data_IF_517099825515
#
_entry.id   IF_517099825515
#
_cell.length_a   1.000
_cell.length_b   1.000
_cell.length_c   1.000
_cell.angle_alpha   90.00
_cell.angle_beta   90.00
_cell.angle_gamma   90.00
#
_symmetry.space_group_name_H-M   'P 1'
#
loop_
_entity.id
_entity.type
_entity.pdbx_description
1 polymer ?
#
# COMPACT_ATOMS: atom_id res chain seq x y z
N UNK A 1 9.26 21.03 18.80
CA UNK A 1 8.18 21.92 17.58
C UNK A 1 7.27 20.68 17.61
N UNK A 2 7.34 19.37 17.38
CA UNK A 2 6.65 17.86 17.53
C UNK A 2 5.46 18.11 18.83
N UNK A 3 5.41 18.80 20.14
CA UNK A 3 4.59 18.66 21.00
C UNK A 3 3.45 19.38 20.66
N UNK A 4 3.73 20.46 19.32
CA UNK A 4 1.84 21.01 19.20
C UNK A 4 1.50 20.51 17.89
N UNK A 5 2.34 19.80 17.23
CA UNK A 5 1.88 18.80 16.10
C UNK A 5 0.99 17.50 16.35
N UNK A 6 1.37 17.00 17.64
CA UNK A 6 1.36 15.87 18.20
C UNK A 6 -0.45 16.33 18.77
N UNK A 7 -0.41 17.78 19.78
CA UNK A 7 -1.69 17.85 20.16
C UNK A 7 -2.72 18.19 18.88
N UNK A 8 -2.32 18.58 18.14
CA UNK A 8 -3.71 18.56 17.14
C UNK A 8 -3.84 17.45 16.32
N UNK A 9 -2.70 16.72 15.89
CA UNK A 9 -3.72 15.13 15.65
C UNK A 9 -4.90 14.41 16.83
N UNK A 10 -4.18 14.83 17.87
CA UNK A 10 -4.99 14.02 18.63
C UNK A 10 -6.50 14.85 19.27
N UNK A 11 -6.75 16.08 18.80
CA UNK A 11 -7.94 16.66 18.72
C UNK A 11 -8.42 16.35 17.70
N UNK A 12 -8.41 15.30 16.27
CA UNK A 12 -8.86 15.27 15.38
C UNK A 12 -9.91 14.23 15.56
N UNK A 13 -11.09 13.87 15.18
CA UNK A 13 -12.18 12.63 15.13
C UNK A 13 -11.46 11.31 15.33
N UNK A 14 -11.54 10.04 16.20
CA UNK A 14 -11.04 8.95 15.46
C UNK A 14 -11.26 8.58 14.22
N UNK A 15 -10.12 8.01 13.15
CA UNK A 15 -10.24 7.87 12.04
C UNK A 15 -11.27 6.87 11.92
N UNK A 16 -12.24 6.13 12.25
CA UNK A 16 -13.01 5.13 12.05
C UNK A 16 -14.68 6.07 11.97
N UNK A 17 -14.67 7.07 13.09
CA UNK A 17 -15.89 7.87 12.88
C UNK A 17 -15.86 8.90 11.34
N UNK A 18 -14.72 8.88 10.84
CA UNK A 18 -14.67 10.08 9.54
C UNK A 18 -14.64 9.36 7.80
N UNK A 19 -16.00 9.70 7.50
CA UNK A 19 -16.18 8.95 5.98
C UNK A 19 -15.03 9.05 4.92
N UNK A 20 -14.37 10.36 5.53
CA UNK A 20 -13.05 11.04 4.39
C UNK A 20 -12.15 11.03 5.20
N UNK A 21 -11.03 10.88 4.23
CA UNK A 21 -9.91 11.71 5.10
C UNK A 21 -9.84 13.51 5.31
N UNK A 22 -9.57 13.93 7.00
CA UNK A 22 -9.50 15.56 6.56
C UNK A 22 -8.21 16.30 4.86
N UNK A 23 -8.44 17.15 4.96
CA UNK A 23 -7.60 17.91 4.18
C UNK A 23 -6.23 18.57 5.20
N UNK A 24 -5.47 17.85 5.21
CA UNK A 24 -4.71 18.26 6.43
C UNK A 24 -3.94 19.57 6.34
N UNK A 25 -3.99 19.72 4.79
CA UNK A 25 -3.08 21.13 4.53
C UNK A 25 -4.05 22.51 5.12
N UNK A 26 -5.23 22.29 5.42
CA UNK A 26 -6.73 23.18 5.63
C UNK A 26 -6.33 23.01 7.46
N UNK A 27 -5.71 22.38 7.67
CA UNK A 27 -5.07 22.27 9.47
C UNK A 27 -3.98 22.85 9.83
N UNK A 28 -2.92 23.88 8.51
CA UNK A 28 -1.98 23.85 8.87
C UNK A 28 -0.83 22.84 8.81
N UNK A 29 -1.18 21.80 8.31
CA UNK A 29 0.09 20.65 8.63
C UNK A 29 0.64 20.80 6.92
N UNK A 30 2.10 21.16 6.84
CA UNK A 30 2.80 21.65 5.42
C UNK A 30 4.28 20.67 5.62
N UNK A 31 4.75 20.29 4.54
CA UNK A 31 5.79 20.36 4.23
C UNK A 31 7.28 20.15 4.90
N UNK A 32 7.00 21.23 5.92
CA UNK A 32 8.42 21.07 7.06
C UNK A 32 7.76 20.55 7.77
N UNK A 33 6.81 20.25 8.15
CA UNK A 33 6.50 19.38 9.51
C UNK A 33 6.63 17.60 8.69
N UNK A 34 7.41 17.13 7.68
CA UNK A 34 7.17 16.05 7.44
C UNK A 34 8.41 15.04 8.34
N UNK A 35 9.03 15.75 9.20
CA UNK A 35 10.35 15.13 10.08
C UNK A 35 9.47 14.01 11.44
N UNK A 36 8.29 15.48 11.92
CA UNK A 36 7.88 15.21 13.02
C UNK A 36 7.02 14.23 12.76
N UNK A 37 5.88 14.67 11.35
CA UNK A 37 5.02 13.34 11.39
C UNK A 37 5.64 12.02 11.17
N UNK A 38 6.43 11.87 10.44
CA UNK A 38 7.37 10.27 10.43
C UNK A 38 7.42 10.25 12.02
N UNK A 39 7.85 10.75 12.89
CA UNK A 39 8.28 10.34 14.16
C UNK A 39 6.66 9.63 14.80
N UNK A 40 5.67 10.84 14.78
CA UNK A 40 4.33 10.39 14.86
C UNK A 40 3.40 9.33 14.33
N UNK A 41 3.84 8.99 13.69
CA UNK A 41 3.16 8.30 12.13
C UNK A 41 3.80 6.25 12.77
N UNK A 42 5.31 6.46 13.07
CA UNK A 42 5.80 4.79 13.58
C UNK A 42 5.91 5.10 14.82
N UNK A 43 5.96 5.69 15.56
CA UNK A 43 5.87 5.84 16.81
C UNK A 43 5.13 4.68 17.88
N UNK A 44 5.45 3.66 18.28
CA UNK A 44 4.31 2.67 19.11
C UNK A 44 3.09 3.37 19.95
N UNK A 45 1.86 3.95 19.48
CA UNK A 45 0.92 4.09 20.63
C UNK A 45 0.79 3.29 21.62
N UNK A 46 0.66 3.79 22.51
CA UNK A 46 0.46 2.90 24.13
C UNK A 46 -1.22 3.93 24.57
N UNK A 47 -1.56 4.35 23.94
CA UNK A 47 -3.42 4.91 24.19
C UNK A 47 -4.34 5.14 22.58
N UNK A 48 -5.71 4.69 22.80
CA UNK A 48 -6.10 4.79 21.44
C UNK A 48 -6.14 6.34 20.72
N UNK A 49 -5.83 7.28 21.41
CA UNK A 49 -5.64 8.81 21.18
C UNK A 49 -3.88 8.97 20.24
N UNK A 50 -3.61 8.25 20.84
CA UNK A 50 -1.84 8.16 20.25
C UNK A 50 -2.10 7.23 18.99
N UNK A 51 -2.88 6.29 18.88
CA UNK A 51 -3.38 5.54 17.62
C UNK A 51 -3.88 6.20 16.75
N UNK A 52 -4.92 7.02 17.05
CA UNK A 52 -5.40 8.02 16.22
C UNK A 52 -4.40 9.02 15.68
N UNK A 53 -3.36 9.35 16.81
CA UNK A 53 -2.63 10.27 15.77
C UNK A 53 -2.03 9.59 14.85
N UNK A 54 -1.13 9.01 15.49
CA UNK A 54 -0.42 8.35 14.27
C UNK A 54 -0.94 7.74 12.95
N UNK A 55 -2.93 7.15 12.87
CA UNK A 55 -3.05 7.39 11.96
C UNK A 55 -3.28 8.27 10.78
N UNK A 56 -3.40 9.70 11.55
CA UNK A 56 -3.83 10.97 11.23
C UNK A 56 -2.56 11.60 10.33
N UNK A 57 -1.15 10.98 11.31
CA UNK A 57 0.16 11.24 10.70
C UNK A 57 0.46 10.77 9.87
N UNK A 58 0.09 9.36 9.33
CA UNK A 58 0.21 8.85 8.33
C UNK A 58 -0.39 9.01 6.79
N UNK A 59 -1.76 9.52 7.09
CA UNK A 59 -2.76 10.23 6.08
C UNK A 59 -1.72 11.29 5.59
N UNK A 60 -1.54 12.40 6.50
CA UNK A 60 -1.41 13.64 5.98
C UNK A 60 0.33 13.32 5.30
N UNK A 61 1.31 12.14 5.84
CA UNK A 61 2.38 11.74 5.35
C UNK A 61 1.91 11.52 3.44
N UNK A 62 0.97 11.07 3.27
CA UNK A 62 0.81 10.45 1.77
C UNK A 62 0.29 11.89 0.98
N UNK A 63 -0.85 12.76 1.89
CA UNK A 63 -1.57 13.76 1.11
C UNK A 63 -0.48 14.98 0.93
N UNK A 64 0.63 15.28 1.92
CA UNK A 64 1.77 15.82 1.04
C UNK A 64 3.15 14.96 0.13
N UNK A 65 2.58 13.75 -0.30
CA UNK A 65 3.54 13.46 -1.13
C UNK A 65 4.72 12.80 -0.47
N UNK A 66 4.99 12.85 1.03
CA UNK A 66 6.13 13.13 1.54
C UNK A 66 7.54 11.81 1.71
N UNK A 67 7.84 11.86 -0.09
CA UNK A 67 9.24 10.60 -0.05
C UNK A 67 9.80 10.42 0.60
N UNK A 68 10.53 10.86 2.12
CA UNK A 68 11.50 10.73 2.85
C UNK A 68 10.25 9.27 3.93
N UNK A 69 9.06 9.75 3.88
CA UNK A 69 8.20 8.77 4.64
C UNK A 69 8.47 7.21 4.12
N UNK A 70 8.44 7.09 3.00
CA UNK A 70 7.93 5.74 2.16
C UNK A 70 8.45 4.80 3.31
N UNK A 71 10.58 4.30 3.10
CA UNK A 71 10.53 3.62 4.09
C UNK A 71 10.02 3.66 5.38
N UNK A 72 9.89 4.41 6.02
CA UNK A 72 9.26 4.67 7.33
C UNK A 72 8.05 3.46 7.57
N UNK A 73 7.13 4.33 6.42
CA UNK A 73 5.65 3.57 6.38
C UNK A 73 5.40 2.10 5.81
N UNK A 74 6.68 1.65 4.65
CA UNK A 74 6.95 0.63 4.63
C UNK A 74 7.52 -0.65 5.86
N UNK A 75 7.85 -0.29 6.54
CA UNK A 75 8.32 -0.76 7.75
C UNK A 75 7.04 -1.03 8.72
N UNK A 76 6.27 -0.28 8.87
CA UNK A 76 4.98 -0.60 9.94
C UNK A 76 4.12 -1.98 9.39
N UNK A 77 4.12 -2.77 7.69
CA UNK A 77 3.67 -3.62 7.19
C UNK A 77 3.92 -4.95 8.11
N UNK A 78 5.17 -5.07 8.86
CA UNK A 78 5.18 -6.33 9.68
C UNK A 78 3.72 -6.20 11.15
N UNK A 79 3.44 -4.96 10.85
CA UNK A 79 2.07 -4.78 12.15
C UNK A 79 1.02 -5.55 11.63
N UNK A 80 0.93 -5.52 10.21
CA UNK A 80 -0.65 -6.06 9.67
C UNK A 80 -1.05 -7.27 10.22
N UNK A 81 -0.51 -8.18 10.87
CA UNK A 81 -1.28 -9.21 11.52
C UNK A 81 -2.14 -8.64 12.77
N UNK A 82 -1.83 -7.88 13.48
CA UNK A 82 -2.02 -7.20 15.02
C UNK A 82 -2.90 -5.95 14.49
N UNK A 83 -2.02 -4.60 13.69
CA UNK A 83 -3.02 -3.54 13.39
C UNK A 83 -3.54 -3.48 12.11
N UNK A 84 -5.12 -3.15 13.03
CA UNK A 84 -6.27 -3.42 11.81
C UNK A 84 -6.22 -1.67 10.73
N UNK A 85 -5.60 -0.79 11.44
CA UNK A 85 -5.10 0.25 10.70
C UNK A 85 -4.03 0.27 9.61
N UNK A 86 -3.44 -0.60 9.89
CA UNK A 86 -1.83 -0.49 9.18
C UNK A 86 -2.76 -2.00 7.79
N UNK A 87 -4.03 -2.97 8.32
CA UNK A 87 -4.13 -3.27 6.84
C UNK A 87 -5.03 -2.46 6.03
N UNK A 88 -5.72 -1.61 6.59
CA UNK A 88 -7.04 -0.75 5.78
C UNK A 88 -6.20 0.55 5.41
N UNK A 89 -5.50 1.43 6.00
CA UNK A 89 -5.10 2.89 5.75
C UNK A 89 -3.64 2.56 5.17
N UNK A 90 -2.68 2.35 5.50
CA UNK A 90 -1.25 1.82 5.03
C UNK A 90 -0.96 1.62 3.22
N UNK A 91 -2.26 0.79 2.60
CA UNK A 91 -1.65 0.78 1.54
C UNK A 91 -2.40 2.02 0.96
N UNK A 92 -3.22 2.56 1.28
CA UNK A 92 -4.27 3.97 0.43
C UNK A 92 -3.01 5.33 1.02
N UNK A 93 -2.13 5.14 2.45
CA UNK A 93 -1.20 6.29 2.20
C UNK A 93 -0.34 6.00 1.60
N UNK A 94 0.52 4.67 1.09
CA UNK A 94 1.35 4.63 0.68
C UNK A 94 1.45 4.99 -1.64
N UNK A 95 -0.03 5.04 -1.26
CA UNK A 95 -0.57 4.78 -2.97
C UNK A 95 -0.81 6.64 -3.10
N UNK A 96 -0.95 7.38 -1.92
CA UNK A 96 -0.89 8.86 -1.86
C UNK A 96 0.31 9.53 -2.05
N UNK A 97 1.79 8.86 -1.76
CA UNK A 97 3.22 9.20 -1.80
C UNK A 97 3.66 9.27 -2.93
N UNK A 98 2.91 9.12 -4.32
CA UNK A 98 2.67 9.34 -5.48
C UNK A 98 3.89 8.35 -6.40
N UNK A 99 4.10 8.57 -7.91
CA UNK A 99 4.79 8.06 -8.54
C UNK A 99 6.51 7.20 -7.71
N UNK A 100 6.80 8.38 -7.67
CA UNK A 100 8.46 8.26 -6.72
C UNK A 100 8.79 6.98 -5.83
N UNK A 101 7.36 6.55 -5.29
CA UNK A 101 7.63 5.68 -4.09
C UNK A 101 7.22 4.52 -4.80
N UNK A 102 6.86 3.99 -6.03
CA UNK A 102 7.03 3.18 -6.69
C UNK A 102 8.09 1.48 -6.56
N UNK A 103 9.32 2.16 -7.02
CA UNK A 103 10.69 1.67 -6.44
C UNK A 103 10.63 0.55 -5.55
N UNK A 104 10.46 1.93 -4.67
CA UNK A 104 10.50 1.48 -2.95
C UNK A 104 9.28 0.23 -2.88
N UNK A 105 8.24 0.32 -3.15
CA UNK A 105 7.33 -0.60 -2.57
C UNK A 105 7.33 -1.65 -3.50
N UNK A 106 7.73 -1.81 -4.50
CA UNK A 106 8.02 -3.00 -5.41
C UNK A 106 9.07 -3.87 -4.92
N UNK A 107 10.48 -3.52 -4.37
CA UNK A 107 11.16 -3.93 -3.61
C UNK A 107 11.01 -4.60 -2.42
N UNK A 108 10.24 -4.05 -1.93
CA UNK A 108 9.32 -4.13 -0.10
C UNK A 108 8.89 -6.02 -1.01
N UNK A 109 7.29 -5.56 -1.78
CA UNK A 109 7.16 -6.76 -2.28
C UNK A 109 7.79 -7.92 -3.20
N UNK A 110 9.29 -7.27 -3.58
CA UNK A 110 9.79 -8.57 -4.22
C UNK A 110 10.67 -9.35 -2.85
N UNK A 111 10.59 -8.93 -2.01
CA UNK A 111 11.75 -8.99 -0.77
C UNK A 111 11.35 -10.68 0.22
N UNK A 112 11.71 -11.71 -0.34
CA UNK A 112 11.13 -12.81 0.83
C UNK A 112 11.35 -12.77 1.84
N UNK A 113 11.95 -11.79 2.42
CA UNK A 113 12.28 -12.03 4.35
C UNK A 113 11.24 -11.08 4.81
N UNK A 114 10.20 -10.32 3.53
CA UNK A 114 9.30 -10.39 4.31
C UNK A 114 7.99 -11.39 4.26
N UNK A 115 7.41 -11.45 5.52
CA UNK A 115 5.48 -11.73 5.84
C UNK A 115 4.91 -11.98 4.44
N UNK A 116 4.21 -12.79 3.58
CA UNK A 116 3.38 -12.83 2.69
C UNK A 116 2.37 -11.64 2.99
N UNK A 117 1.49 -11.79 3.96
CA UNK A 117 0.69 -10.25 4.09
C UNK A 117 1.42 -8.99 3.73
N UNK A 118 2.09 -8.37 4.62
CA UNK A 118 3.13 -7.37 4.61
C UNK A 118 3.32 -7.22 2.63
N UNK A 119 4.08 -7.98 2.23
CA UNK A 119 4.41 -8.42 0.74
C UNK A 119 3.38 -8.08 -0.49
N UNK A 120 1.61 -8.42 0.50
CA UNK A 120 0.43 -8.29 -0.58
C UNK A 120 0.10 -7.06 -0.38
N UNK A 121 0.19 -6.21 1.14
CA UNK A 121 -0.31 -4.44 1.33
C UNK A 121 0.83 -3.84 0.68
N UNK A 122 2.36 -4.12 0.12
CA UNK A 122 2.75 -3.65 -1.17
C UNK A 122 2.50 -3.80 -2.35
N UNK A 123 1.71 -4.99 -2.35
CA UNK A 123 0.97 -5.01 -4.08
C UNK A 123 0.13 -3.96 -4.10
N UNK A 124 -1.02 -4.18 -3.20
CA UNK A 124 -2.12 -3.45 -2.87
C UNK A 124 -1.83 -1.82 -3.00
N UNK A 125 -0.73 -1.63 -2.11
CA UNK A 125 -0.67 -0.12 -2.87
C UNK A 125 -0.11 0.15 -3.66
N UNK A 126 0.61 -0.52 -4.73
CA UNK A 126 0.82 -0.25 -6.11
C UNK A 126 -0.40 -0.44 -6.80
N UNK A 127 -1.41 -1.16 -6.29
CA UNK A 127 -2.57 -0.99 -7.36
C UNK A 127 -3.64 0.32 -6.81
N UNK A 128 -3.55 0.65 -5.74
CA UNK A 128 -4.14 1.89 -5.51
C UNK A 128 -3.57 3.22 -5.74
N UNK A 129 -2.03 2.60 -6.41
CA UNK A 129 -1.28 4.48 -6.93
C UNK A 129 -1.44 4.24 -8.34
N UNK A 130 -1.91 2.63 -8.59
CA UNK A 130 -2.62 2.50 -10.12
C UNK A 130 -3.87 3.59 -10.67
N UNK A 131 -4.57 3.75 -10.00
CA UNK A 131 -5.53 4.98 -10.09
C UNK A 131 -5.00 6.51 -10.71
N UNK A 132 -4.19 6.81 -10.00
CA UNK A 132 -3.24 8.39 -10.75
C UNK A 132 -2.07 7.66 -11.73
N UNK A 133 -1.23 6.33 -11.39
CA UNK A 133 -0.16 6.42 -11.99
C UNK A 133 0.03 4.70 -12.50
N UNK A 134 -1.28 4.71 -12.96
CA UNK A 134 -1.27 3.57 -13.83
C UNK A 134 -0.42 2.57 -14.39
N UNK A 135 0.88 3.38 -15.02
CA UNK A 135 1.40 2.90 -16.40
C UNK A 135 2.85 2.29 -15.49
N UNK A 136 3.22 3.24 -14.43
CA UNK A 136 4.20 3.11 -13.45
C UNK A 136 3.91 1.88 -12.85
N UNK A 137 2.94 1.65 -12.25
CA UNK A 137 2.17 0.21 -11.05
C UNK A 137 2.13 -0.50 -12.26
N UNK A 138 1.60 -0.84 -13.27
CA UNK A 138 1.33 -2.11 -14.08
C UNK A 138 3.11 -2.88 -14.21
N UNK A 139 3.54 -1.55 -14.89
CA UNK A 139 4.73 -2.28 -15.20
C UNK A 139 5.99 -3.04 -13.95
N UNK A 140 5.63 -2.20 -12.51
CA UNK A 140 5.97 -2.91 -11.77
C UNK A 140 5.66 -4.00 -11.34
N UNK A 141 4.07 -4.26 -11.53
CA UNK A 141 2.91 -5.66 -11.09
C UNK A 141 3.69 -6.57 -11.80
N UNK A 142 3.87 -6.08 -13.40
CA UNK A 142 4.61 -7.52 -14.28
C UNK A 142 5.71 -7.79 -13.89
N UNK A 143 6.67 -6.72 -13.53
CA UNK A 143 8.11 -7.12 -13.34
C UNK A 143 8.71 -8.19 -12.01
N UNK A 144 6.98 -7.89 -10.91
CA UNK A 144 7.18 -8.47 -9.81
C UNK A 144 6.33 -9.82 -10.58
N UNK A 145 5.16 -10.37 -11.41
CA UNK A 145 4.82 -11.62 -12.04
C UNK A 145 5.83 -12.06 -12.47
N UNK A 146 6.60 -11.49 -13.20
CA UNK A 146 8.02 -12.37 -14.36
C UNK A 146 9.05 -13.28 -13.15
N UNK A 147 8.88 -13.09 -12.35
CA UNK A 147 9.35 -14.29 -11.27
C UNK A 147 8.59 -15.02 -10.53
N UNK A 148 7.63 -15.29 -10.70
CA UNK A 148 6.00 -16.23 -10.38
C UNK A 148 6.94 -17.08 -9.77
N UNK A 149 7.96 -17.58 -10.35
CA UNK A 149 9.04 -19.50 -10.03
C UNK A 149 9.11 -19.28 -8.54
N UNK A 150 9.55 -17.73 -8.49
CA UNK A 150 10.30 -17.61 -6.94
C UNK A 150 9.30 -17.08 -6.07
N UNK A 151 7.80 -16.67 -5.90
CA UNK A 151 7.31 -16.49 -5.16
C UNK A 151 6.11 -17.46 -4.68
N UNK A 152 5.47 -17.18 -3.52
CA UNK A 152 4.37 -18.64 -3.01
C UNK A 152 3.09 -18.15 -4.11
N UNK A 153 2.10 -19.12 -4.56
CA UNK A 153 1.28 -19.37 -4.85
C UNK A 153 0.03 -17.97 -5.04
N UNK A 154 -0.22 -18.00 -3.32
CA UNK A 154 -0.63 -16.57 -3.27
C UNK A 154 -0.58 -15.36 -3.37
N UNK A 155 0.73 -15.54 -3.29
CA UNK A 155 1.13 -13.95 -3.81
C UNK A 155 1.27 -13.68 -5.59
N UNK A 156 1.82 -14.18 -5.94
CA UNK A 156 1.66 -14.14 -7.81
C UNK A 156 -0.22 -14.33 -7.85
N UNK A 157 -1.28 -15.03 -6.88
CA UNK A 157 -2.47 -14.25 -7.39
C UNK A 157 -2.80 -13.52 -6.70
N UNK A 158 -2.22 -12.66 -5.68
CA UNK A 158 -2.78 -11.12 -5.47
C UNK A 158 -2.28 -10.25 -6.69
N UNK A 159 -0.80 -10.34 -7.38
CA UNK A 159 -0.21 -9.41 -8.09
C UNK A 159 -1.19 -9.38 -9.00
N UNK A 160 -1.61 -11.10 -9.62
CA UNK A 160 -2.36 -11.06 -10.91
C UNK A 160 -3.83 -10.50 -10.75
N UNK A 161 -4.61 -10.12 -9.21
CA UNK A 161 -5.71 -9.30 -8.95
C UNK A 161 -5.50 -7.95 -9.48
N UNK A 162 -4.58 -7.63 -8.70
CA UNK A 162 -3.85 -6.28 -8.96
C UNK A 162 -3.66 -5.63 -10.36
N UNK A 163 -3.05 -6.79 -11.23
CA UNK A 163 -3.15 -6.17 -12.49
C UNK A 163 -4.35 -6.79 -13.30
N UNK A 164 -5.55 -7.58 -12.68
CA UNK A 164 -7.10 -7.29 -13.14
C UNK A 164 -7.90 -6.25 -13.10
N UNK A 165 -7.44 -5.48 -11.53
CA UNK A 165 -7.83 -4.39 -11.42
C UNK A 165 -7.65 -3.17 -12.10
N UNK A 166 -6.37 -3.22 -12.57
CA UNK A 166 -5.90 -1.99 -13.24
C UNK A 166 -6.15 -2.19 -14.93
N UNK A 167 -6.97 -3.61 -15.22
CA UNK A 167 -6.77 -3.75 -16.70
C UNK A 167 -5.71 -3.84 -17.70
N UNK A 168 -4.71 -4.56 -16.82
CA UNK A 168 -3.49 -4.75 -17.66
C UNK A 168 -3.51 -5.66 -18.84
N UNK A 169 -3.94 -5.24 -19.89
CA UNK A 169 -4.39 -6.22 -20.70
C UNK A 169 -2.87 -6.79 -21.26
N UNK A 170 -1.90 -5.89 -21.30
CA UNK A 170 -0.46 -6.27 -21.99
C UNK A 170 0.25 -7.03 -21.19
N UNK A 171 -0.41 -7.62 -19.67
CA UNK A 171 0.37 -8.89 -18.98
C UNK A 171 -0.75 -9.97 -19.02
N UNK A 172 -1.38 -10.59 -19.90
CA UNK A 172 -2.11 -11.64 -19.92
C UNK A 172 -1.50 -12.45 -20.69
N UNK A 173 -0.45 -12.48 -21.47
CA UNK A 173 0.54 -13.79 -21.95
C UNK A 173 1.34 -14.19 -20.46
N UNK A 174 1.80 -13.19 -19.89
CA UNK A 174 2.41 -13.21 -18.66
C UNK A 174 1.73 -14.23 -17.14
N UNK A 175 0.41 -13.47 -17.47
CA UNK A 175 -0.44 -14.19 -16.72
C UNK A 175 -1.21 -15.80 -16.75
N UNK A 176 -1.10 -16.10 -18.16
CA UNK A 176 -1.28 -17.41 -18.71
C UNK A 176 -0.13 -18.39 -18.43
N UNK A 177 1.11 -17.86 -18.67
CA UNK A 177 2.09 -18.79 -18.12
C UNK A 177 2.49 -18.86 -16.78
N UNK A 178 2.00 -17.93 -15.73
CA UNK A 178 1.78 -18.30 -14.38
C UNK A 178 1.19 -19.62 -13.88
N UNK A 179 -0.21 -19.42 -14.79
CA UNK A 179 -1.09 -20.54 -14.31
C UNK A 179 -1.07 -21.75 -14.96
N UNK A 180 -0.20 -21.76 -16.23
CA UNK A 180 0.29 -23.03 -16.62
C UNK A 180 1.07 -23.59 -15.97
N UNK A 181 2.43 -22.84 -15.46
CA UNK A 181 3.15 -23.12 -14.96
C UNK A 181 2.70 -23.74 -13.04
N UNK A 182 1.33 -23.86 -12.98
CA UNK A 182 0.82 -24.48 -11.37
C UNK A 182 1.29 -23.49 -10.65
N UNK A 183 1.89 -21.91 -10.83
CA UNK A 183 2.51 -20.81 -9.82
C UNK A 183 1.25 -20.26 -9.36
N UNK A 184 -0.28 -20.48 -9.33
CA UNK A 184 -1.19 -19.77 -8.83
C UNK A 184 -1.73 -20.28 -8.52
N UNK A 185 -2.39 -20.08 -6.96
CA UNK A 185 -3.35 -19.90 -5.69
C UNK A 185 -5.08 -19.88 -6.54
N UNK A 186 -5.20 -20.60 -7.12
CA UNK A 186 -6.77 -20.76 -8.25
C UNK A 186 -7.90 -20.53 -7.22
N UNK A 187 -7.77 -20.92 -5.98
CA UNK A 187 -9.25 -21.34 -4.95
C UNK A 187 -9.33 -19.93 -5.01
N UNK A 188 -8.24 -18.81 -4.50
CA UNK A 188 -8.07 -17.43 -3.84
C UNK A 188 -8.04 -16.80 -4.76
N UNK A 189 -7.77 -17.03 -5.55
CA UNK A 189 -7.70 -15.51 -6.62
C UNK A 189 -8.64 -15.56 -7.80
N UNK A 190 -9.19 -16.88 -8.44
CA UNK A 190 -9.96 -17.32 -9.23
C UNK A 190 -9.28 -17.39 -10.12
N UNK A 191 -10.36 -18.55 -11.16
CA UNK A 191 -9.42 -19.28 -12.46
C UNK A 191 -9.04 -18.23 -13.25
N UNK A 192 -8.43 -18.66 -14.71
CA UNK A 192 -7.85 -17.82 -15.48
C UNK A 192 -8.95 -17.27 -16.58
N UNK A 193 -10.52 -17.68 -16.90
CA UNK A 193 -11.20 -16.89 -17.15
C UNK A 193 -11.59 -16.00 -16.43
N UNK A 194 -12.19 -16.30 -15.16
CA UNK A 194 -12.51 -15.36 -14.67
C UNK A 194 -11.22 -14.05 -14.79
N UNK A 195 -10.08 -14.43 -14.08
CA UNK A 195 -8.89 -13.29 -14.31
C UNK A 195 -9.59 -12.40 -16.14
N UNK A 196 -9.11 -13.00 -16.95
CA UNK A 196 -9.33 -13.19 -17.96
C UNK A 196 -10.71 -11.86 -18.27
N UNK A 197 -11.84 -12.22 -18.07
CA UNK A 197 -12.54 -11.37 -18.09
C UNK A 197 -12.56 -10.11 -17.30
N UNK A 198 -12.15 -10.54 -16.09
CA UNK A 198 -11.85 -8.88 -15.28
C UNK A 198 -10.75 -7.73 -16.23
N UNK A 199 -9.86 -8.92 -16.41
CA UNK A 199 -9.11 -7.58 -17.49
C UNK A 199 -9.24 -7.02 -18.52
N UNK A 200 -10.45 -7.52 -19.41
CA UNK A 200 -11.00 -7.26 -20.54
C UNK A 200 -12.36 -6.53 -20.58
N UNK A 201 -12.79 -6.15 -19.11
CA UNK A 201 -14.02 -5.43 -18.85
C UNK A 201 -13.51 -3.97 -18.75
#
# INVERSE_FOLDING_TARGET
MTTNLLQVLQQLPEPSRLADWPNYSTLGIEPAQVADLIEIATNPATSGALQSAAVHARRALGQLGAGSAVGHLLNLFHEMETDIWVVEELPRVLAQLGRAATPAITAYAANASHPLFARGGAVLSLELMGAQHRAACVQSLINLLANYAHHPPTLNGIIIVALANLKATEALALIEAAFEADAVDDLTTGDLEDIQAAIRS
#
